data_IF_489015666539
#
_entry.id   IF_489015666539
#
_cell.length_a   1.000
_cell.length_b   1.000
_cell.length_c   1.000
_cell.angle_alpha   90.00
_cell.angle_beta   90.00
_cell.angle_gamma   90.00
#
_symmetry.space_group_name_H-M   'P 1'
#
loop_
_entity.id
_entity.type
_entity.pdbx_description
1 polymer ?
#
# COMPACT_ATOMS: atom_id res chain seq x y z
N UNK A 1 -7.25 22.23 24.06
CA UNK A 1 -8.29 22.16 24.20
C UNK A 1 -8.73 21.24 23.24
N UNK A 2 -8.25 21.05 21.73
CA UNK A 2 -8.23 20.42 20.56
C UNK A 2 -8.38 18.99 20.74
N UNK A 3 -7.30 18.31 21.78
CA UNK A 3 -7.29 17.00 21.77
C UNK A 3 -8.29 16.14 22.57
N UNK A 4 -9.03 16.23 23.62
CA UNK A 4 -10.13 16.54 23.83
C UNK A 4 -11.43 16.68 22.90
N UNK A 5 -11.95 17.45 22.23
CA UNK A 5 -12.48 17.44 21.22
C UNK A 5 -12.51 16.22 20.01
N UNK A 6 -11.47 16.12 19.62
CA UNK A 6 -11.04 15.13 18.89
C UNK A 6 -11.05 13.65 19.45
N UNK A 7 -10.76 13.30 20.25
CA UNK A 7 -10.93 11.64 20.92
C UNK A 7 -12.12 11.79 20.94
N UNK A 8 -13.42 12.81 21.68
CA UNK A 8 -14.63 12.41 21.61
C UNK A 8 -15.50 11.92 20.41
N UNK A 9 -14.59 12.87 19.20
CA UNK A 9 -15.70 12.85 17.66
C UNK A 9 -15.28 11.25 17.23
N UNK A 10 -14.27 11.26 17.47
CA UNK A 10 -13.46 9.21 17.53
C UNK A 10 -14.24 8.33 17.76
N UNK A 11 -14.91 9.00 19.20
CA UNK A 11 -15.28 7.71 19.74
C UNK A 11 -17.27 7.94 19.10
N UNK A 12 -17.48 8.61 18.71
CA UNK A 12 -18.69 8.92 18.74
C UNK A 12 -18.78 8.27 16.75
N UNK A 13 -17.62 8.12 16.08
CA UNK A 13 -18.13 7.38 14.72
C UNK A 13 -17.88 5.82 15.48
N UNK A 14 -17.00 5.70 16.14
CA UNK A 14 -16.69 4.27 16.62
C UNK A 14 -17.80 3.55 16.71
N UNK A 15 -18.60 4.08 17.50
CA UNK A 15 -20.27 3.44 17.73
C UNK A 15 -21.09 3.46 16.47
N UNK A 16 -20.66 4.06 15.31
CA UNK A 16 -21.57 3.70 13.92
C UNK A 16 -20.66 2.45 12.90
N UNK A 17 -19.29 1.95 13.52
CA UNK A 17 -18.54 1.25 12.52
C UNK A 17 -18.20 0.61 13.90
N UNK A 18 -18.10 -0.47 14.07
CA UNK A 18 -16.73 -1.07 14.80
C UNK A 18 -15.80 -1.81 14.16
N UNK A 19 -14.39 -1.84 14.94
CA UNK A 19 -13.67 -2.15 14.03
C UNK A 19 -13.55 -3.10 13.68
N UNK A 20 -13.06 -4.11 12.46
CA UNK A 20 -12.65 -5.58 12.51
C UNK A 20 -11.72 -6.06 13.52
N UNK A 21 -11.70 -7.27 13.52
CA UNK A 21 -10.81 -8.47 14.30
C UNK A 21 -9.52 -8.01 14.09
N UNK A 22 -8.74 -7.73 13.28
CA UNK A 22 -7.53 -7.45 12.79
C UNK A 22 -7.36 -6.29 13.19
N UNK A 23 -8.16 -5.18 13.49
CA UNK A 23 -7.99 -3.67 13.79
C UNK A 23 -7.75 -3.55 14.90
N UNK A 24 -8.76 -4.56 15.68
CA UNK A 24 -8.36 -4.80 17.64
C UNK A 24 -7.13 -5.65 17.74
N UNK A 25 -7.17 -6.65 17.36
CA UNK A 25 -5.69 -7.23 17.38
C UNK A 25 -4.37 -6.16 16.95
N UNK A 26 -4.21 -5.22 16.27
CA UNK A 26 -3.46 -4.34 15.91
C UNK A 26 -3.16 -3.19 17.02
N UNK A 27 -4.66 -2.81 17.39
CA UNK A 27 -4.56 -2.11 18.81
C UNK A 27 -4.12 -2.31 19.60
N UNK A 28 -4.51 -3.73 20.01
CA UNK A 28 -4.14 -4.41 21.12
C UNK A 28 -2.70 -4.62 21.38
N UNK A 29 -2.12 -4.88 20.28
CA UNK A 29 -0.81 -4.79 20.12
C UNK A 29 -0.11 -3.22 20.67
N UNK A 30 -0.28 -2.59 19.69
CA UNK A 30 0.28 -1.07 19.99
C UNK A 30 -0.18 -0.63 21.37
N UNK A 31 -1.12 -1.18 21.94
CA UNK A 31 -1.28 -0.98 23.77
C UNK A 31 -0.19 -1.29 24.40
N UNK A 32 0.26 -2.67 24.36
CA UNK A 32 1.42 -3.33 25.18
C UNK A 32 2.02 -2.59 25.23
N UNK A 33 2.89 -2.71 26.80
CA UNK A 33 4.41 -1.67 27.05
C UNK A 33 5.74 -2.40 26.56
N UNK A 34 6.19 -1.68 25.90
CA UNK A 34 7.82 -1.62 25.53
C UNK A 34 7.98 -1.33 24.05
N UNK A 35 8.95 -2.23 23.07
CA UNK A 35 8.95 -2.19 21.79
C UNK A 35 7.85 -3.07 21.33
N UNK A 36 7.04 -2.27 20.21
CA UNK A 36 6.08 -3.45 19.46
C UNK A 36 7.17 -4.38 18.45
N UNK A 37 8.27 -4.17 18.22
CA UNK A 37 8.57 -5.41 17.61
C UNK A 37 8.81 -6.63 18.61
N UNK A 38 8.95 -6.34 19.81
CA UNK A 38 8.78 -7.97 20.65
C UNK A 38 8.19 -8.81 20.26
N UNK A 39 6.82 -8.31 20.41
CA UNK A 39 5.45 -8.75 20.60
C UNK A 39 5.32 -9.21 19.35
N UNK A 40 5.92 -8.73 17.83
CA UNK A 40 5.97 -9.87 16.58
C UNK A 40 6.84 -10.96 16.55
N UNK A 41 7.82 -10.70 17.69
CA UNK A 41 9.46 -11.85 17.68
C UNK A 41 8.42 -13.18 18.83
N UNK A 42 7.87 -12.56 19.55
CA UNK A 42 6.82 -13.20 20.37
C UNK A 42 5.81 -13.83 19.74
N UNK A 43 5.00 -13.49 18.96
CA UNK A 43 3.76 -13.55 17.91
C UNK A 43 4.66 -14.84 16.89
N UNK A 44 5.62 -14.80 16.31
CA UNK A 44 6.31 -15.57 15.82
C UNK A 44 6.65 -17.25 16.31
N UNK A 45 7.78 -16.63 17.44
CA UNK A 45 7.64 -18.43 17.99
C UNK A 45 6.73 -18.40 18.32
N UNK A 46 5.52 -18.05 18.79
CA UNK A 46 4.02 -18.73 19.10
C UNK A 46 3.17 -19.41 18.27
N UNK A 47 3.94 -18.70 17.02
CA UNK A 47 3.30 -19.16 15.87
C UNK A 47 3.95 -20.83 15.62
N UNK A 48 5.37 -20.83 14.94
CA UNK A 48 6.33 -21.96 15.24
C UNK A 48 5.80 -22.99 16.08
N UNK A 49 5.94 -22.65 17.35
CA UNK A 49 5.03 -23.27 18.65
C UNK A 49 4.17 -24.21 18.27
N UNK A 50 3.37 -23.52 17.73
CA UNK A 50 1.81 -24.00 18.04
C UNK A 50 1.62 -24.81 16.42
N UNK A 51 2.11 -24.38 15.24
CA UNK A 51 2.06 -25.06 13.87
C UNK A 51 3.02 -26.43 14.47
N UNK A 52 4.07 -26.52 14.86
CA UNK A 52 4.78 -27.70 15.01
C UNK A 52 4.28 -28.61 16.42
N UNK A 53 3.34 -27.92 17.37
CA UNK A 53 2.80 -28.50 18.15
C UNK A 53 1.71 -29.63 17.96
N UNK A 54 1.39 -29.33 16.70
CA UNK A 54 -0.02 -30.04 16.11
C UNK A 54 0.85 -31.64 15.26
N UNK A 55 1.53 -31.50 14.81
CA UNK A 55 2.37 -32.60 14.35
C UNK A 55 3.19 -33.20 15.54
N UNK A 56 3.60 -32.85 16.12
CA UNK A 56 4.09 -33.77 17.99
C UNK A 56 3.21 -34.13 18.52
N UNK A 57 1.71 -33.96 18.52
CA UNK A 57 0.63 -34.69 19.07
C UNK A 57 0.01 -36.01 18.33
N UNK A 58 0.01 -35.36 17.03
CA UNK A 58 0.16 -36.29 16.10
C UNK A 58 0.44 -37.69 16.03
N UNK A 59 2.30 -37.24 16.51
CA UNK A 59 2.81 -38.44 16.39
C UNK A 59 3.77 -38.73 15.11
N UNK A 60 3.49 -37.77 14.17
CA UNK A 60 4.28 -37.70 12.98
C UNK A 60 5.42 -37.53 12.32
N UNK A 61 5.69 -36.37 13.83
CA UNK A 61 6.83 -35.85 13.87
C UNK A 61 7.88 -36.10 15.63
N UNK A 62 8.98 -35.92 15.75
CA UNK A 62 9.22 -35.89 16.96
C UNK A 62 9.38 -34.86 17.54
N UNK A 63 8.74 -34.85 19.30
CA UNK A 63 8.46 -34.02 19.86
C UNK A 63 9.98 -32.76 19.92
N UNK A 64 10.05 -31.46 19.74
CA UNK A 64 10.97 -30.75 19.42
C UNK A 64 12.12 -30.69 17.79
N UNK A 65 11.30 -31.21 17.08
CA UNK A 65 11.69 -30.77 15.21
C UNK A 65 10.88 -30.25 14.88
N UNK A 66 11.26 -29.34 14.36
CA UNK A 66 10.73 -28.56 13.96
C UNK A 66 10.74 -28.54 11.95
N UNK A 67 9.78 -28.37 11.21
CA UNK A 67 9.47 -28.45 10.20
C UNK A 67 9.74 -27.06 9.49
N UNK A 68 10.94 -26.86 8.50
CA UNK A 68 10.81 -25.51 7.81
C UNK A 68 10.05 -25.02 6.68
N UNK A 69 9.60 -25.38 6.13
CA UNK A 69 8.61 -25.29 5.26
C UNK A 69 6.92 -24.63 5.99
N UNK A 70 6.42 -25.88 7.03
CA UNK A 70 5.55 -25.01 7.63
C UNK A 70 5.57 -23.94 8.76
N UNK A 71 6.64 -24.05 9.28
CA UNK A 71 7.46 -23.05 10.04
C UNK A 71 7.15 -21.35 9.39
N UNK A 72 7.69 -21.59 8.11
CA UNK A 72 7.45 -20.42 7.08
C UNK A 72 5.98 -19.68 7.25
N UNK A 73 4.76 -20.63 7.12
CA UNK A 73 3.54 -19.85 7.24
C UNK A 73 3.68 -18.58 8.34
N UNK A 74 4.41 -19.12 9.79
CA UNK A 74 4.79 -18.35 10.88
C UNK A 74 4.80 -16.45 10.08
N UNK A 75 6.24 -16.92 9.59
CA UNK A 75 6.79 -15.40 8.66
C UNK A 75 5.67 -14.61 7.94
N UNK A 76 4.97 -15.04 7.26
CA UNK A 76 3.70 -14.79 6.34
C UNK A 76 2.69 -13.73 7.08
N UNK A 77 1.90 -14.74 8.65
CA UNK A 77 1.13 -14.31 9.28
C UNK A 77 1.70 -13.06 10.02
N UNK A 78 3.23 -12.99 10.32
CA UNK A 78 3.88 -12.24 11.32
C UNK A 78 3.64 -11.12 10.50
N UNK A 79 4.26 -10.88 9.09
CA UNK A 79 4.29 -10.25 8.11
C UNK A 79 3.14 -9.31 7.78
N UNK A 80 1.89 -9.96 7.43
CA UNK A 80 0.83 -9.59 6.90
C UNK A 80 0.49 -8.70 8.25
N UNK A 81 0.17 -8.97 9.43
CA UNK A 81 -0.22 -8.08 10.53
C UNK A 81 0.92 -6.88 11.12
N UNK A 82 2.17 -7.51 10.61
CA UNK A 82 3.16 -6.00 10.53
C UNK A 82 3.05 -4.85 9.75
N UNK A 83 3.00 -5.38 8.37
CA UNK A 83 2.64 -4.63 7.35
C UNK A 83 1.22 -3.46 7.15
N UNK A 84 -0.25 -4.52 7.73
CA UNK A 84 -1.39 -4.13 8.35
C UNK A 84 -1.26 -3.02 9.10
N UNK A 85 -0.43 -3.04 10.92
CA UNK A 85 0.09 -2.07 11.11
C UNK A 85 0.75 -0.95 10.76
N UNK A 86 1.49 -0.91 9.75
CA UNK A 86 2.65 0.08 9.51
C UNK A 86 2.18 0.64 8.12
N UNK A 87 0.93 -0.16 7.61
CA UNK A 87 0.52 1.02 6.38
C UNK A 87 -0.61 1.77 7.24
N UNK A 88 -1.16 1.45 8.58
CA UNK A 88 -2.39 2.63 9.36
C UNK A 88 -1.41 3.16 9.40
N UNK A 89 -0.25 3.44 9.61
CA UNK A 89 1.00 4.69 10.64
C UNK A 89 0.86 5.63 9.34
N UNK A 90 1.40 4.46 7.99
CA UNK A 90 1.64 5.26 6.72
C UNK A 90 1.06 6.46 6.72
N UNK A 91 -0.72 5.81 6.38
CA UNK A 91 -2.28 6.26 5.63
C UNK A 91 -2.26 7.46 7.15
N UNK A 92 -2.55 7.18 7.96
CA UNK A 92 -2.66 8.92 8.94
C UNK A 92 -1.72 9.48 8.93
N UNK A 93 -0.44 9.59 8.65
CA UNK A 93 0.51 10.66 8.37
C UNK A 93 0.35 11.33 7.28
N UNK A 94 0.12 10.36 6.23
CA UNK A 94 0.09 11.22 4.58
C UNK A 94 -1.05 11.87 4.96
N UNK A 95 -2.57 11.08 5.04
CA UNK A 95 -3.49 12.05 5.42
C UNK A 95 -3.26 13.62 6.65
N UNK A 96 -2.75 13.91 7.36
CA UNK A 96 -2.09 14.68 8.04
C UNK A 96 -1.32 15.63 7.33
N UNK A 97 -0.32 15.26 6.14
CA UNK A 97 0.04 15.73 5.31
C UNK A 97 -0.60 16.69 4.50
N UNK A 98 -1.51 16.25 4.00
CA UNK A 98 -2.86 16.38 2.88
C UNK A 98 -4.08 17.53 3.21
N UNK A 99 -3.94 17.00 4.72
CA UNK A 99 -4.89 17.97 5.25
C UNK A 99 -5.15 19.83 4.70
N UNK A 100 -3.53 20.56 4.69
CA UNK A 100 -3.87 21.62 4.37
C UNK A 100 -4.23 21.91 2.83
N UNK A 101 -4.59 20.81 1.87
CA UNK A 101 -5.25 20.90 0.58
C UNK A 101 -6.77 20.69 0.71
N UNK A 102 -7.40 20.43 2.04
CA UNK A 102 -8.71 19.60 2.17
C UNK A 102 -9.76 21.06 2.84
N UNK A 103 -10.62 21.12 2.07
CA UNK A 103 -11.36 22.68 2.62
C UNK A 103 -12.46 21.88 3.32
N UNK A 104 -12.38 20.95 4.51
CA UNK A 104 -12.92 20.22 5.63
C UNK A 104 -13.43 20.82 6.70
N UNK A 105 -14.38 20.60 7.75
CA UNK A 105 -15.09 20.55 9.06
C UNK A 105 -13.70 19.43 9.69
N UNK A 106 -13.11 20.35 11.11
CA UNK A 106 -12.81 19.07 11.29
C UNK A 106 -13.57 17.71 12.16
N UNK A 107 -14.97 17.77 11.88
CA UNK A 107 -15.52 16.61 11.79
C UNK A 107 -15.73 15.43 11.04
N UNK A 108 -15.56 16.12 9.99
CA UNK A 108 -15.56 15.58 8.46
C UNK A 108 -14.16 14.91 8.29
N UNK A 109 -13.05 15.78 8.85
CA UNK A 109 -11.96 15.17 9.09
C UNK A 109 -11.38 13.43 9.64
N UNK A 110 -12.07 13.93 10.94
CA UNK A 110 -11.70 13.13 11.80
C UNK A 110 -13.11 11.70 11.38
N UNK A 111 -13.83 11.83 10.81
CA UNK A 111 -15.03 10.90 9.55
C UNK A 111 -13.53 10.43 8.70
N UNK A 112 -12.90 11.08 7.77
CA UNK A 112 -11.93 10.74 6.86
C UNK A 112 -10.80 9.65 7.53
N UNK A 113 -10.53 10.24 8.35
CA UNK A 113 -9.44 9.37 9.40
C UNK A 113 -9.38 8.03 9.84
N UNK A 114 -10.92 8.38 10.63
CA UNK A 114 -11.96 6.97 11.43
C UNK A 114 -12.06 6.00 9.87
N UNK A 115 -12.78 6.52 8.75
CA UNK A 115 -12.22 5.43 7.62
C UNK A 115 -11.43 5.32 6.78
N UNK A 116 -10.19 5.80 6.81
CA UNK A 116 -8.90 5.20 6.03
C UNK A 116 -7.98 4.47 7.31
N UNK A 117 -8.65 4.42 8.59
CA UNK A 117 -7.82 3.31 9.48
C UNK A 117 -8.16 2.70 9.82
N UNK A 118 -9.50 2.44 9.54
CA UNK A 118 -10.38 0.92 10.25
C UNK A 118 -11.44 0.41 9.48
N UNK A 119 -11.00 -0.44 8.82
CA UNK A 119 -12.11 -1.66 8.61
C UNK A 119 -13.27 -1.68 9.15
N UNK A 120 -14.11 -1.96 8.77
CA UNK A 120 -15.75 -2.44 9.05
C UNK A 120 -15.72 -3.30 9.22
N UNK A 121 -16.48 -4.38 10.57
CA UNK A 121 -16.55 -5.48 11.14
C UNK A 121 -16.98 -6.32 10.15
N UNK A 122 -17.97 -5.91 9.92
CA UNK A 122 -18.71 -6.89 8.58
C UNK A 122 -17.48 -7.62 7.60
N UNK A 123 -16.92 -6.96 7.11
CA UNK A 123 -15.63 -6.92 5.99
C UNK A 123 -14.69 -7.74 7.04
N UNK A 124 -14.20 -7.42 8.08
CA UNK A 124 -13.47 -8.19 9.09
C UNK A 124 -14.02 -10.23 9.42
N UNK A 125 -14.91 -9.89 9.50
CA UNK A 125 -15.96 -11.30 9.76
C UNK A 125 -16.48 -11.95 8.47
N UNK A 126 -16.76 -11.35 7.02
CA UNK A 126 -16.78 -11.72 5.78
C UNK A 126 -15.63 -12.61 5.55
N UNK A 127 -14.20 -11.75 5.88
CA UNK A 127 -12.75 -12.44 5.40
C UNK A 127 -12.50 -13.41 5.75
N UNK A 128 -13.27 -14.22 7.11
CA UNK A 128 -13.05 -15.02 7.82
C UNK A 128 -13.66 -16.48 7.36
N UNK A 129 -14.51 -16.58 7.07
CA UNK A 129 -15.10 -17.70 6.28
C UNK A 129 -14.16 -17.87 4.76
N UNK A 130 -14.32 -17.00 3.92
CA UNK A 130 -13.16 -16.77 2.62
C UNK A 130 -12.15 -17.15 2.79
N UNK A 131 -11.65 -16.83 3.70
CA UNK A 131 -10.45 -17.78 4.07
C UNK A 131 -10.00 -18.74 4.53
N UNK A 132 -10.76 -19.51 5.28
CA UNK A 132 -11.44 -21.00 5.40
C UNK A 132 -11.63 -21.72 4.34
N UNK A 133 -12.42 -21.38 3.37
CA UNK A 133 -12.94 -21.90 2.58
C UNK A 133 -12.04 -22.01 1.41
N UNK A 134 -10.99 -20.84 0.96
CA UNK A 134 -9.98 -20.70 0.37
C UNK A 134 -9.00 -22.05 1.20
N UNK A 135 -8.55 -22.23 2.15
CA UNK A 135 -7.76 -23.29 2.90
C UNK A 135 -8.21 -24.47 2.70
N UNK A 136 -9.59 -24.67 2.40
CA UNK A 136 -9.78 -26.05 2.65
C UNK A 136 -9.70 -26.50 0.89
N UNK A 137 -10.19 -25.32 0.06
CA UNK A 137 -9.81 -26.04 -1.20
C UNK A 137 -8.90 -26.46 -1.71
N UNK A 138 -7.20 -25.15 -1.45
CA UNK A 138 -6.60 -25.68 -1.56
C UNK A 138 -5.55 -27.12 -0.81
N UNK A 139 -6.01 -26.96 0.45
CA UNK A 139 -5.68 -28.70 0.87
C UNK A 139 -6.46 -29.92 0.33
N UNK A 140 -7.73 -29.86 -0.04
CA UNK A 140 -8.10 -30.83 -1.27
C UNK A 140 -7.85 -30.53 -2.62
N UNK A 141 -7.53 -29.63 -3.08
CA UNK A 141 -6.46 -29.66 -4.36
C UNK A 141 -5.59 -30.93 -4.84
N UNK A 142 -4.71 -30.71 -3.51
CA UNK A 142 -3.37 -31.30 -3.25
C UNK A 142 -3.18 -32.62 -3.17
N UNK A 143 -2.56 -33.00 -4.55
CA UNK A 143 -2.37 -34.94 -4.19
C UNK A 143 -1.74 -35.46 -2.56
N UNK A 144 -0.79 -34.50 -2.39
CA UNK A 144 -0.07 -34.73 -0.84
C UNK A 144 0.37 -33.36 -0.36
N UNK A 145 -0.05 -33.08 0.44
CA UNK A 145 0.26 -31.39 0.94
C UNK A 145 1.05 -32.19 2.38
N UNK A 146 1.53 -32.83 2.05
CA UNK A 146 3.23 -33.00 3.15
C UNK A 146 3.73 -33.77 2.81
N UNK A 147 4.54 -33.52 1.55
CA UNK A 147 6.09 -34.67 1.01
C UNK A 147 6.58 -35.35 1.49
N UNK A 148 6.48 -34.97 3.17
CA UNK A 148 7.79 -35.57 3.88
C UNK A 148 7.12 -35.68 5.20
N UNK A 149 5.80 -35.71 5.74
CA UNK A 149 5.41 -35.96 6.56
C UNK A 149 4.02 -36.88 6.32
N UNK A 150 4.47 -38.02 6.62
CA UNK A 150 3.00 -38.64 7.03
C UNK A 150 1.38 -38.44 8.48
N UNK A 151 0.76 -37.69 7.68
CA UNK A 151 -0.26 -37.14 9.24
C UNK A 151 -0.33 -38.66 9.37
N UNK A 152 -0.56 -38.95 11.09
CA UNK A 152 -1.37 -40.21 11.19
C UNK A 152 -2.76 -39.72 11.98
N UNK A 153 -3.39 -39.06 12.09
CA UNK A 153 -4.39 -38.32 12.22
C UNK A 153 -5.29 -37.36 11.57
N UNK A 154 -6.24 -37.13 11.54
CA UNK A 154 -7.30 -35.61 10.84
C UNK A 154 -6.14 -34.22 11.47
N UNK A 155 -5.64 -34.40 12.77
CA UNK A 155 -5.04 -33.29 13.41
C UNK A 155 -4.67 -32.78 12.44
N UNK A 156 -3.07 -32.81 11.88
CA UNK A 156 -2.66 -31.90 10.90
C UNK A 156 -3.10 -30.53 10.26
N UNK A 157 -4.47 -31.88 9.39
CA UNK A 157 -4.84 -30.55 7.87
C UNK A 157 -6.39 -30.11 9.27
N UNK A 158 -6.44 -30.29 9.88
CA UNK A 158 -7.56 -29.48 10.49
C UNK A 158 -6.70 -28.05 11.10
N UNK A 159 -5.49 -28.29 12.04
CA UNK A 159 -4.31 -27.63 11.62
C UNK A 159 -4.28 -26.32 10.87
N UNK A 160 -3.60 -27.06 9.68
CA UNK A 160 -2.92 -26.50 8.78
C UNK A 160 -4.56 -26.01 8.02
N UNK A 161 -5.91 -25.96 7.88
CA UNK A 161 -6.67 -25.32 7.55
C UNK A 161 -7.05 -23.92 8.64
N UNK A 162 -7.03 -24.39 9.47
CA UNK A 162 -7.19 -23.35 11.04
C UNK A 162 -6.04 -22.19 10.66
N UNK A 163 -4.86 -22.31 10.44
CA UNK A 163 -3.55 -21.27 10.14
C UNK A 163 -3.54 -21.00 9.08
N UNK A 164 -3.69 -21.90 7.85
CA UNK A 164 -3.94 -21.31 6.60
C UNK A 164 -5.02 -19.84 6.16
N UNK A 165 -5.96 -20.46 7.04
CA UNK A 165 -7.46 -19.73 6.75
C UNK A 165 -6.98 -18.42 7.55
N UNK A 166 -6.55 -18.36 8.91
CA UNK A 166 -6.22 -17.14 9.48
C UNK A 166 -4.76 -16.55 8.38
N UNK A 167 -4.11 -17.28 7.93
CA UNK A 167 -3.21 -16.56 6.92
C UNK A 167 -3.82 -15.39 5.70
N UNK A 168 -4.73 -16.73 5.22
CA UNK A 168 -5.42 -16.26 4.08
C UNK A 168 -6.60 -15.10 4.24
N UNK A 169 -7.07 -14.86 5.59
CA UNK A 169 -7.83 -14.14 6.01
C UNK A 169 -7.41 -13.06 6.16
N UNK A 170 -6.21 -12.98 7.01
CA UNK A 170 -5.22 -11.61 7.33
C UNK A 170 -5.07 -11.36 6.35
N UNK A 171 -4.47 -11.96 4.99
CA UNK A 171 -4.08 -11.02 3.35
C UNK A 171 -5.48 -10.10 2.84
N UNK A 172 -6.20 -11.22 2.38
CA UNK A 172 -7.64 -10.53 2.30
C UNK A 172 -8.25 -9.13 3.24
N UNK A 173 -8.13 -9.07 4.24
CA UNK A 173 -8.37 -8.13 5.13
C UNK A 173 -7.50 -7.16 4.75
N UNK A 174 -5.99 -7.02 4.46
CA UNK A 174 -5.03 -6.21 4.22
C UNK A 174 -5.55 -6.03 2.66
N UNK A 175 -5.46 -6.79 1.58
CA UNK A 175 -6.06 -6.09 0.20
C UNK A 175 -7.05 -5.56 0.14
N UNK A 176 -8.51 -5.70 0.78
CA UNK A 176 -9.33 -4.99 0.71
C UNK A 176 -9.35 -3.76 1.42
N UNK A 177 -8.68 -3.49 2.46
CA UNK A 177 -8.51 -2.41 3.16
C UNK A 177 -7.44 -1.94 2.26
N UNK A 178 -6.32 -2.46 1.56
CA UNK A 178 -5.74 -1.06 0.81
C UNK A 178 -6.31 -0.47 -0.63
N UNK A 179 -7.60 -1.28 -1.23
CA UNK A 179 -8.33 -0.94 -2.04
C UNK A 179 -9.08 0.27 -1.62
N UNK A 180 -9.46 -0.03 -0.37
CA UNK A 180 -10.39 1.05 0.38
C UNK A 180 -9.65 2.33 0.68
N UNK A 181 -8.61 1.88 1.25
CA UNK A 181 -7.48 3.30 0.92
C UNK A 181 -7.31 4.14 -0.05
N UNK A 182 -6.99 3.69 -0.99
CA UNK A 182 -6.73 4.05 -2.72
C UNK A 182 -7.85 5.10 -2.97
N UNK A 183 -8.99 4.19 -2.91
CA UNK A 183 -10.41 4.78 -3.12
C UNK A 183 -10.66 6.07 -2.31
N UNK A 184 -10.27 6.21 -1.53
CA UNK A 184 -10.58 7.45 -0.35
C UNK A 184 -9.39 8.33 -1.01
N UNK A 185 -7.85 8.14 -1.09
CA UNK A 185 -6.72 9.08 -1.68
C UNK A 185 -7.75 9.84 -2.99
N UNK A 186 -8.11 8.79 -3.99
CA UNK A 186 -8.64 9.03 -5.33
C UNK A 186 -10.00 10.22 -4.73
N UNK A 187 -10.45 10.16 -3.97
CA UNK A 187 -11.77 10.95 -3.38
C UNK A 187 -11.49 11.97 -2.66
N UNK A 188 -10.18 12.00 -2.20
CA UNK A 188 -9.28 13.19 -0.86
C UNK A 188 -9.01 14.40 -2.11
N UNK A 189 -8.23 13.44 -3.32
CA UNK A 189 -7.96 13.87 -4.58
C UNK A 189 -8.80 14.98 -5.30
N UNK A 190 -9.89 14.74 -5.49
CA UNK A 190 -11.05 15.20 -6.33
C UNK A 190 -11.96 16.34 -5.38
N UNK A 191 -11.56 15.98 -4.54
CA UNK A 191 -11.82 17.09 -3.36
C UNK A 191 -10.82 18.83 -2.86
N UNK A 192 -9.99 18.18 -3.24
CA UNK A 192 -8.61 19.22 -3.11
C UNK A 192 -8.62 20.71 -4.07
N UNK A 193 -8.51 21.58 -3.17
CA UNK A 193 -8.85 23.06 -3.92
C UNK A 193 -7.39 23.77 -3.67
N UNK A 194 -7.25 23.81 -4.81
CA UNK A 194 -6.03 25.01 -5.54
C UNK A 194 -4.54 24.13 -5.00
N UNK A 195 -4.32 23.23 -5.65
CA UNK A 195 -3.01 22.53 -5.83
C UNK A 195 -2.20 23.11 -6.20
N UNK A 196 -1.12 23.81 -5.04
CA UNK A 196 0.12 24.48 -5.04
C UNK A 196 1.42 23.70 -5.78
N UNK A 197 1.68 23.84 -7.10
CA UNK A 197 2.83 23.35 -8.46
C UNK A 197 3.88 23.90 -7.60
N UNK A 198 4.36 24.48 -6.40
CA UNK A 198 5.41 24.93 -5.90
C UNK A 198 5.33 24.30 -4.63
N UNK A 199 4.46 23.44 -4.04
CA UNK A 199 4.21 22.71 -3.00
C UNK A 199 3.80 21.51 -2.96
N UNK A 200 4.69 20.74 -3.61
CA UNK A 200 3.93 19.25 -4.14
C UNK A 200 3.95 18.10 -3.11
N UNK A 201 4.52 18.54 -2.07
CA UNK A 201 4.61 17.47 -1.04
C UNK A 201 3.18 17.27 -0.08
N UNK A 202 2.53 18.04 -0.34
CA UNK A 202 0.97 17.08 0.40
C UNK A 202 0.45 16.42 -0.91
N UNK A 203 0.60 16.97 -2.15
CA UNK A 203 0.11 16.36 -3.71
C UNK A 203 0.50 14.68 -3.48
N UNK A 204 2.13 14.87 -3.10
CA UNK A 204 2.94 13.43 -3.66
C UNK A 204 2.22 12.64 -1.75
N UNK A 205 1.73 12.90 -0.77
CA UNK A 205 1.90 12.63 0.57
C UNK A 205 1.40 11.03 0.23
N UNK A 206 0.31 10.65 -0.35
CA UNK A 206 -0.50 9.63 -0.76
C UNK A 206 0.60 8.69 -1.91
N UNK A 207 1.06 9.25 -2.52
CA UNK A 207 1.83 8.51 -3.65
C UNK A 207 3.01 7.69 -2.60
N UNK A 208 3.37 8.36 -1.80
CA UNK A 208 3.87 7.31 -0.65
C UNK A 208 3.70 6.29 0.28
N UNK A 209 2.06 6.44 -0.03
CA UNK A 209 1.18 5.11 0.35
C UNK A 209 1.25 4.35 -0.62
N UNK A 210 0.70 4.26 -1.41
CA UNK A 210 0.66 3.33 -3.03
C UNK A 210 1.48 3.02 -2.88
N UNK A 211 2.82 3.29 -3.12
CA UNK A 211 4.15 2.55 -3.19
C UNK A 211 4.24 1.72 -2.08
N UNK A 212 4.66 1.81 -0.92
CA UNK A 212 4.87 1.30 0.14
C UNK A 212 3.72 0.32 0.30
N UNK A 213 2.28 0.15 -0.05
CA UNK A 213 1.27 -0.70 -0.30
C UNK A 213 1.63 -1.56 -1.24
N UNK A 214 1.99 -1.45 -2.22
CA UNK A 214 2.56 -2.02 -3.83
C UNK A 214 3.72 -2.59 -3.48
N UNK A 215 4.74 -1.74 -2.80
CA UNK A 215 6.09 -2.44 -2.49
C UNK A 215 5.78 -3.76 -1.31
N UNK A 216 4.69 -3.60 -0.02
CA UNK A 216 4.82 -4.35 0.72
C UNK A 216 3.83 -6.09 0.84
N UNK A 217 2.71 -5.70 -0.67
CA UNK A 217 2.05 -6.47 -0.88
C UNK A 217 3.09 -7.54 -2.00
N UNK A 218 3.91 -6.89 -3.11
CA UNK A 218 4.64 -7.61 -3.87
C UNK A 218 5.68 -8.64 -2.74
N UNK A 219 6.34 -7.53 -1.54
CA UNK A 219 7.01 -8.44 -0.74
C UNK A 219 6.52 -9.98 -0.40
N UNK A 220 5.22 -10.02 -0.04
CA UNK A 220 4.74 -11.56 -0.20
C UNK A 220 5.25 -12.78 -1.20
N UNK A 221 5.16 -12.51 -2.01
CA UNK A 221 5.60 -13.08 -2.89
C UNK A 221 7.09 -13.37 -3.09
N UNK A 222 8.33 -12.75 -2.62
CA UNK A 222 9.47 -12.75 -2.15
C UNK A 222 9.45 -13.64 -1.24
N UNK A 223 8.65 -13.51 -0.07
CA UNK A 223 8.78 -13.94 1.17
C UNK A 223 8.11 -15.68 0.58
N UNK A 224 7.37 -15.65 -0.05
CA UNK A 224 6.86 -17.23 -0.37
C UNK A 224 8.43 -17.84 -1.01
N UNK A 225 8.38 -16.94 -1.88
CA UNK A 225 9.26 -17.69 -2.93
C UNK A 225 10.53 -18.28 -1.52
N UNK A 226 11.08 -17.73 -0.88
CA UNK A 226 11.91 -17.79 -0.19
C UNK A 226 11.91 -18.85 0.56
N UNK A 227 10.72 -19.09 1.43
CA UNK A 227 10.58 -19.98 2.15
C UNK A 227 9.93 -21.71 1.83
N UNK A 228 9.25 -21.76 0.35
CA UNK A 228 8.84 -22.92 -0.14
C UNK A 228 9.32 -22.46 -2.25
N UNK A 229 10.38 -22.80 -2.37
CA UNK A 229 10.40 -22.51 -4.03
C UNK A 229 9.37 -23.69 -4.61
N UNK A 230 9.44 -24.71 -4.43
CA UNK A 230 8.46 -25.58 -5.17
C UNK A 230 7.32 -25.50 -5.12
N UNK A 231 6.44 -24.84 -4.27
CA UNK A 231 5.41 -24.13 -4.18
C UNK A 231 4.79 -23.33 -5.74
N UNK A 232 5.67 -22.70 -6.19
CA UNK A 232 5.54 -22.00 -7.66
C UNK A 232 5.77 -23.43 -8.92
N UNK A 233 5.25 -24.28 -8.55
CA UNK A 233 5.60 -25.86 -9.58
C UNK A 233 3.70 -25.80 -10.02
N UNK A 234 3.24 -25.87 -9.31
CA UNK A 234 1.39 -25.70 -8.84
C UNK A 234 0.69 -25.09 -9.84
N UNK A 235 -0.06 -25.19 -11.03
CA UNK A 235 -0.87 -24.19 -11.74
C UNK A 235 -1.73 -23.31 -10.79
N UNK A 236 -2.45 -24.05 -9.49
CA UNK A 236 -2.67 -23.05 -8.76
C UNK A 236 -1.58 -22.18 -7.75
N UNK A 237 -0.55 -22.25 -7.60
CA UNK A 237 0.33 -21.29 -7.10
C UNK A 237 1.09 -20.20 -8.38
N UNK A 238 0.43 -20.83 -9.65
CA UNK A 238 1.18 -19.44 -10.53
C UNK A 238 0.00 -18.74 -10.95
N UNK A 239 -1.55 -18.77 -10.69
CA UNK A 239 -2.07 -18.20 -10.69
C UNK A 239 -2.61 -17.40 -9.60
N UNK A 240 -2.15 -17.50 -8.32
CA UNK A 240 -2.29 -17.06 -6.75
C UNK A 240 -1.20 -16.14 -6.93
N UNK A 241 -0.08 -16.67 -7.61
CA UNK A 241 0.98 -15.90 -7.69
C UNK A 241 0.77 -14.29 -9.06
N UNK A 242 0.28 -14.73 -9.97
CA UNK A 242 -0.02 -13.98 -10.70
C UNK A 242 -1.53 -12.91 -9.91
N UNK A 243 -2.41 -13.36 -9.59
CA UNK A 243 -3.22 -12.52 -9.17
C UNK A 243 -2.50 -11.69 -8.00
N UNK A 244 -1.68 -11.88 -7.04
CA UNK A 244 -1.32 -10.98 -6.16
C UNK A 244 -0.22 -9.99 -7.03
N UNK A 245 0.53 -10.32 -7.99
CA UNK A 245 1.35 -10.12 -9.18
C UNK A 245 0.68 -8.48 -9.38
N UNK A 246 -0.53 -8.77 -10.42
CA UNK A 246 -1.13 -7.96 -10.71
C UNK A 246 -2.25 -6.94 -9.88
N UNK A 247 -2.24 -7.34 -8.56
CA UNK A 247 -3.16 -6.59 -7.73
C UNK A 247 -2.03 -5.32 -6.40
N UNK A 248 -0.57 -6.24 -6.52
CA UNK A 248 0.70 -5.32 -6.00
C UNK A 248 0.62 -4.00 -7.11
N UNK A 249 0.81 -4.18 -8.58
CA UNK A 249 0.78 -3.37 -9.80
C UNK A 249 -0.21 -2.81 -9.66
N UNK A 250 -1.72 -2.71 -9.66
CA UNK A 250 -2.78 -2.18 -9.83
C UNK A 250 -2.73 -1.23 -8.77
N UNK A 251 -2.56 -1.59 -7.39
CA UNK A 251 -2.53 -1.29 -6.15
C UNK A 251 -1.07 0.27 -6.46
N UNK A 252 -0.36 -0.05 -6.74
CA UNK A 252 0.99 0.61 -7.26
C UNK A 252 0.18 1.81 -8.11
N UNK A 253 -0.27 1.56 -9.72
CA UNK A 253 -0.14 2.39 -10.60
C UNK A 253 -1.43 3.22 -10.17
N UNK A 254 -2.54 2.65 -9.99
CA UNK A 254 -4.02 2.88 -10.27
C UNK A 254 -3.94 4.27 -8.96
N UNK A 255 -3.79 4.78 -8.44
CA UNK A 255 -4.19 6.20 -7.61
C UNK A 255 -3.20 6.98 -7.84
N UNK A 256 -2.14 6.75 -9.05
CA UNK A 256 -1.34 7.75 -9.65
C UNK A 256 -1.83 8.14 -10.71
N UNK A 257 -2.11 7.98 -11.48
CA UNK A 257 -3.16 8.16 -12.65
C UNK A 257 -3.52 9.39 -12.58
N UNK A 258 -4.76 9.27 -11.85
CA UNK A 258 -5.90 10.35 -11.05
C UNK A 258 -4.78 11.21 -10.60
N UNK A 259 -3.65 11.17 -9.89
CA UNK A 259 -3.09 12.80 -9.37
C UNK A 259 -2.10 13.13 -10.38
N UNK A 260 -1.43 12.49 -11.39
CA UNK A 260 -0.81 12.61 -12.31
C UNK A 260 -1.74 13.69 -13.05
N UNK A 261 -3.12 13.36 -13.50
CA UNK A 261 -3.45 13.94 -14.61
C UNK A 261 -4.04 15.57 -13.70
N UNK A 262 -4.84 15.14 -12.36
CA UNK A 262 -4.78 16.60 -11.79
C UNK A 262 -3.81 17.53 -11.91
N UNK A 263 -2.88 17.01 -11.75
CA UNK A 263 -1.47 18.04 -11.55
C UNK A 263 -0.80 18.28 -12.82
N UNK A 264 -1.01 17.55 -14.29
CA UNK A 264 -0.92 17.94 -15.52
C UNK A 264 -2.12 18.94 -15.82
N UNK A 265 -3.03 19.27 -15.73
CA UNK A 265 -4.58 19.98 -15.79
C UNK A 265 -3.63 21.14 -15.30
N UNK A 266 -3.50 21.34 -13.66
CA UNK A 266 -3.28 21.84 -13.02
C UNK A 266 -2.04 23.10 -13.90
N UNK A 267 -0.85 22.58 -13.77
CA UNK A 267 0.35 22.66 -14.85
C UNK A 267 -0.33 23.94 -15.74
N UNK A 268 -0.85 22.74 -16.77
CA UNK A 268 -1.23 23.59 -18.41
C UNK A 268 -2.06 24.68 -17.89
N UNK A 269 -2.94 24.76 -16.88
CA UNK A 269 -4.04 26.10 -16.43
C UNK A 269 -2.91 26.85 -16.58
N UNK A 270 -2.20 26.98 -15.25
CA UNK A 270 -1.24 28.15 -15.02
C UNK A 270 -0.09 28.47 -15.94
N UNK A 271 0.34 27.74 -16.70
CA UNK A 271 1.08 27.31 -18.35
C UNK A 271 0.39 28.31 -19.13
N UNK A 272 -0.82 28.29 -19.60
CA UNK A 272 -1.97 29.26 -20.54
C UNK A 272 -2.00 30.14 -19.63
N UNK A 273 -2.34 30.66 -18.34
CA UNK A 273 -2.53 31.60 -18.10
C UNK A 273 -1.58 32.85 -18.37
N UNK A 274 0.10 32.53 -18.21
CA UNK A 274 1.19 33.03 -18.00
C UNK A 274 1.69 33.36 -19.95
N UNK A 275 0.98 32.44 -20.23
CA UNK A 275 1.74 32.63 -22.23
C UNK A 275 0.33 33.68 -22.63
N UNK A 276 -0.83 33.66 -22.16
CA UNK A 276 -2.04 34.51 -22.33
C UNK A 276 -1.63 36.30 -22.17
N UNK A 277 -0.99 36.49 -21.02
CA UNK A 277 -0.22 37.53 -20.50
C UNK A 277 0.79 37.79 -21.30
N UNK A 278 1.61 36.87 -21.52
CA UNK A 278 2.89 37.04 -22.39
C UNK A 278 2.74 37.11 -23.97
N UNK A 279 1.39 36.69 -24.85
CA UNK A 279 0.84 37.11 -25.66
C UNK A 279 0.97 38.06 -25.93
N UNK A 280 0.06 39.16 -24.63
CA UNK A 280 -0.49 40.45 -24.68
C UNK A 280 0.37 41.40 -24.09
N UNK A 281 1.30 41.21 -23.26
CA UNK A 281 2.79 41.39 -23.58
C UNK A 281 3.65 41.86 -24.74
N UNK A 282 3.56 40.97 -25.44
CA UNK A 282 4.41 40.73 -26.82
C UNK A 282 3.67 41.33 -27.91
N UNK A 283 2.39 41.33 -27.53
CA UNK A 283 1.63 42.31 -28.81
C UNK A 283 1.35 43.57 -28.62
N UNK A 284 1.65 44.51 -27.17
CA UNK A 284 1.39 45.52 -27.13
C UNK A 284 2.72 45.96 -26.81
N UNK A 285 4.18 45.30 -26.94
CA UNK A 285 5.38 45.68 -27.25
C UNK A 285 5.56 46.01 -28.80
N UNK A 286 4.62 45.65 -29.37
CA UNK A 286 5.41 45.36 -31.13
C UNK A 286 4.53 46.57 -31.82
N UNK A 287 3.64 46.73 -31.15
CA UNK A 287 2.48 48.08 -31.48
C UNK A 287 2.65 49.67 -30.82
N UNK A 288 3.76 49.17 -29.96
CA UNK A 288 4.60 50.21 -29.40
C UNK A 288 5.93 50.96 -30.11
N UNK A 289 6.34 49.49 -30.89
CA UNK A 289 7.64 49.81 -31.46
C UNK A 289 7.50 50.24 -32.83
N UNK A 290 5.83 49.62 -33.75
CA UNK A 290 5.71 50.38 -34.80
C UNK A 290 5.39 51.91 -34.53
N UNK A 291 4.74 52.23 -33.68
CA UNK A 291 4.38 53.74 -33.57
C UNK A 291 5.81 54.76 -32.89
N UNK A 292 6.72 53.85 -33.18
CA UNK A 292 7.95 54.34 -32.41
C UNK A 292 7.56 55.17 -31.12
N UNK A 293 7.12 54.87 -30.20
CA UNK A 293 7.26 54.59 -28.87
C UNK A 293 8.01 53.81 -27.95
N UNK A 294 9.31 54.54 -27.35
CA UNK A 294 10.20 53.78 -26.79
C UNK A 294 10.12 54.09 -25.35
N UNK A 295 9.82 54.97 -24.64
CA UNK A 295 9.86 55.64 -23.23
C UNK A 295 9.68 54.02 -22.27
N UNK A 296 8.68 53.45 -22.19
CA UNK A 296 8.42 52.32 -21.45
C UNK A 296 8.67 50.81 -21.91
N UNK A 297 9.53 50.86 -23.20
CA UNK A 297 10.17 49.42 -23.90
C UNK A 297 10.87 49.10 -22.71
N UNK A 298 12.29 49.36 -22.26
CA UNK A 298 12.46 48.48 -21.51
C UNK A 298 12.29 48.19 -19.82
N UNK A 299 10.73 48.35 -19.98
CA UNK A 299 10.32 47.94 -18.47
C UNK A 299 9.61 47.08 -19.19
N UNK A 300 8.72 47.17 -20.61
CA UNK A 300 8.09 46.23 -20.62
C UNK A 300 9.09 44.62 -20.99
N UNK A 301 10.37 45.21 -21.42
CA UNK A 301 11.29 43.62 -21.91
C UNK A 301 11.84 42.96 -20.58
N UNK A 302 11.80 44.25 -19.31
CA UNK A 302 12.13 43.19 -18.09
C UNK A 302 10.59 42.56 -17.32
N UNK A 303 9.20 42.83 -17.62
CA UNK A 303 8.72 42.12 -17.35
C UNK A 303 8.21 40.74 -18.31
N UNK A 304 8.56 41.11 -19.47
CA UNK A 304 8.42 39.75 -20.47
C UNK A 304 9.28 39.10 -19.89
N UNK A 305 10.95 38.60 -20.27
CA UNK A 305 11.87 38.19 -19.08
C UNK A 305 11.18 37.46 -18.02
N UNK A 306 10.41 38.22 -16.93
CA UNK A 306 10.32 37.94 -16.03
C UNK A 306 8.97 36.65 -16.38
N UNK A 307 7.85 37.29 -17.12
CA UNK A 307 7.56 35.94 -17.52
C UNK A 307 7.98 34.92 -17.89
N UNK A 308 8.79 34.53 -18.71
CA UNK A 308 9.72 34.02 -19.63
C UNK A 308 10.39 33.11 -18.38
N UNK A 309 10.70 33.64 -17.80
CA UNK A 309 11.27 33.12 -16.00
C UNK A 309 10.16 32.25 -15.32
N UNK A 310 8.95 32.77 -15.29
CA UNK A 310 8.07 32.20 -14.33
C UNK A 310 7.38 30.98 -15.12
N UNK A 311 7.18 31.35 -16.77
CA UNK A 311 7.16 29.84 -17.63
C UNK A 311 7.98 28.70 -17.47
N UNK A 312 8.94 29.11 -17.91
CA UNK A 312 10.61 28.23 -17.21
C UNK A 312 10.20 27.20 -15.86
N UNK A 313 10.14 27.85 -14.71
CA UNK A 313 10.24 27.23 -13.46
C UNK A 313 8.70 26.88 -13.86
N UNK A 314 7.85 27.00 -13.86
CA UNK A 314 6.41 25.87 -13.77
C UNK A 314 6.81 24.69 -15.10
N UNK A 315 7.05 25.02 -16.17
CA UNK A 315 7.90 24.09 -17.17
C UNK A 315 8.47 22.94 -16.75
N UNK A 316 9.58 23.44 -15.60
CA UNK A 316 10.01 22.43 -14.85
C UNK A 316 9.69 21.29 -14.03
N UNK A 317 8.52 21.85 -13.82
CA UNK A 317 7.58 21.35 -12.40
C UNK A 317 7.54 19.91 -13.17
N UNK A 318 8.12 18.88 -12.31
CA UNK A 318 7.59 16.98 -12.59
C UNK A 318 6.29 17.06 -11.66
N UNK A 319 5.49 16.51 -12.98
CA UNK A 319 4.01 16.15 -12.47
C UNK A 319 3.76 14.54 -12.11
N UNK A 320 5.37 13.96 -12.42
CA UNK A 320 5.19 12.47 -11.97
C UNK A 320 5.63 12.35 -10.67
N UNK A 321 4.26 11.64 -9.72
CA UNK A 321 4.25 11.62 -8.16
C UNK A 321 5.50 10.73 -7.83
N UNK A 322 6.25 9.99 -8.29
CA UNK A 322 7.26 9.76 -7.86
C UNK A 322 8.52 9.71 -7.93
N UNK A 323 9.31 9.77 -6.71
CA UNK A 323 10.90 9.60 -7.76
C UNK A 323 11.28 8.46 -8.37
N UNK A 324 12.61 8.52 -9.02
CA UNK A 324 12.83 6.99 -9.27
C UNK A 324 13.64 6.30 -8.52
N UNK A 325 13.76 6.48 -7.26
CA UNK A 325 14.19 5.49 -5.99
C UNK A 325 12.93 4.73 -5.72
N UNK A 326 11.86 5.40 -5.22
CA UNK A 326 10.72 4.35 -5.17
C UNK A 326 9.85 3.52 -6.70
N UNK A 327 10.22 4.19 -7.74
CA UNK A 327 9.85 3.26 -9.17
C UNK A 327 11.17 2.23 -9.32
N UNK A 328 12.27 2.33 -9.29
CA UNK A 328 13.35 1.36 -8.79
C UNK A 328 13.12 0.42 -8.00
N UNK A 329 12.83 0.96 -6.21
CA UNK A 329 12.65 -0.17 -5.49
C UNK A 329 10.84 -1.16 -5.79
N UNK A 330 10.00 -0.45 -6.37
CA UNK A 330 9.40 -1.31 -6.46
C UNK A 330 8.92 -2.25 -7.72
N UNK A 331 9.95 -1.84 -8.87
CA UNK A 331 10.58 -2.77 -9.83
C UNK A 331 11.25 -3.78 -9.80
N UNK A 332 12.22 -3.52 -8.65
CA UNK A 332 13.14 -4.31 -8.42
C UNK A 332 12.60 -5.77 -7.04
N UNK A 333 11.28 -5.12 -6.31
CA UNK A 333 10.45 -6.02 -5.87
C UNK A 333 9.82 -7.00 -6.32
N UNK A 334 9.26 -6.24 -7.22
CA UNK A 334 8.62 -7.23 -8.42
C UNK A 334 9.67 -8.21 -8.94
N UNK A 335 10.90 -7.87 -9.66
CA UNK A 335 11.43 -8.72 -10.51
C UNK A 335 12.39 -9.97 -10.33
N UNK A 336 12.77 -9.33 -8.23
CA UNK A 336 12.91 -10.85 -7.58
C UNK A 336 12.79 -11.89 -7.81
N UNK A 337 11.12 -11.77 -7.44
CA UNK A 337 10.74 -13.21 -7.64
C UNK A 337 10.86 -13.81 -8.75
N UNK A 338 10.60 -13.18 -9.66
CA UNK A 338 10.39 -13.75 -11.23
C UNK A 338 11.80 -13.93 -11.61
N UNK A 339 13.11 -13.68 -11.28
CA UNK A 339 14.51 -14.08 -11.38
C UNK A 339 14.85 -15.29 -10.34
N UNK A 340 14.49 -15.32 -9.37
CA UNK A 340 14.96 -16.73 -8.36
C UNK A 340 14.31 -17.22 -9.10
N UNK A 341 12.78 -17.35 -9.50
CA UNK A 341 12.37 -18.33 -10.46
C UNK A 341 12.88 -18.78 -11.12
N UNK A 342 13.54 -17.70 -11.87
CA UNK A 342 14.53 -18.06 -13.66
C UNK A 342 15.62 -18.80 -13.57
N UNK A 343 16.41 -18.68 -12.17
CA UNK A 343 17.64 -18.91 -11.42
C UNK A 343 17.33 -20.58 -11.39
N UNK A 344 16.04 -20.69 -10.32
CA UNK A 344 16.29 -22.08 -9.96
C UNK A 344 15.97 -22.52 -10.74
N UNK A 345 15.33 -22.91 -11.56
CA UNK A 345 14.63 -23.73 -13.10
C UNK A 345 16.45 -23.30 -14.25
N UNK A 346 17.24 -22.84 -14.14
CA UNK A 346 18.40 -22.55 -14.78
C UNK A 346 19.14 -23.92 -13.95
N UNK A 347 19.04 -23.75 -12.45
CA UNK A 347 20.13 -24.91 -11.96
C UNK A 347 19.18 -25.99 -11.99
N UNK A 348 18.47 -26.52 -11.78
CA UNK A 348 17.58 -27.61 -12.01
C UNK A 348 17.79 -28.18 -13.13
N UNK A 349 18.10 -27.60 -14.08
CA UNK A 349 18.32 -27.92 -15.39
C UNK A 349 19.84 -28.45 -15.79
N UNK A 350 20.78 -27.91 -14.95
CA UNK A 350 22.27 -27.97 -15.03
C UNK A 350 22.79 -28.94 -13.83
N UNK A 351 22.09 -28.97 -12.76
CA UNK A 351 22.32 -30.02 -12.24
C UNK A 351 21.50 -30.79 -11.65
#
# INVERSE_FOLDING_TARGET
MGEKSEQSLIQSFSRSSQPSWIDQLVRWINTLSGPVWLYYVFGFLACVLLINAVFWIDGSMSVGSIHPVNSGFAIFIIYCIWLYNYLTKIGSQALKKFLPLLPMSEHDLAKVEYELEVLPRWIGRLMIPLGIGFAVINILSESAPYEDIVPRTALPYIGDVVISGFLISTLFSLIIRSIRQLRMVRRLHAQAANIDLLKLEPAHAFSSLSARTGIGIAMILVIAFLIDPSSFDTKMSIISTAVILILAIGIFVLPIIGIRDDLEEEKSRVLDGINDILNTSLTSLHDRLEKGDYQDVPAMEKGINALIQERELYSRISTWPWDLRTLRSFASTLLVPIFLLVISRLVERFF
#
